data_IF_559522038825
#
_entry.id   IF_559522038825
#
_cell.length_a   1.000
_cell.length_b   1.000
_cell.length_c   1.000
_cell.angle_alpha   90.00
_cell.angle_beta   90.00
_cell.angle_gamma   90.00
#
_symmetry.space_group_name_H-M   'P 1'
#
loop_
_entity.id
_entity.type
_entity.pdbx_description
1 polymer ?
#
# COMPACT_ATOMS: atom_id res chain seq x y z
N UNK A 1 8.62 6.59 3.79
CA UNK A 1 7.38 6.47 3.44
C UNK A 1 6.96 7.88 3.45
N UNK A 2 6.14 8.79 3.02
CA UNK A 2 5.29 9.28 3.17
C UNK A 2 3.56 8.84 3.53
N UNK A 3 2.88 10.01 4.17
CA UNK A 3 1.48 8.88 4.36
C UNK A 3 0.58 9.74 3.24
N UNK A 4 -0.12 9.14 2.87
CA UNK A 4 -1.46 9.57 2.45
C UNK A 4 -2.50 9.12 3.18
N UNK A 5 -2.74 10.63 3.51
CA UNK A 5 -3.98 10.76 4.24
C UNK A 5 -5.28 10.57 3.62
N UNK A 6 -6.28 10.28 3.98
CA UNK A 6 -7.66 10.01 3.78
C UNK A 6 -8.41 11.69 3.80
N UNK A 7 -8.69 12.64 3.32
CA UNK A 7 -9.88 13.81 3.31
C UNK A 7 -11.02 13.31 2.82
N UNK A 8 -12.08 14.05 3.07
CA UNK A 8 -13.34 13.88 2.44
C UNK A 8 -13.90 13.11 1.13
N UNK A 9 -12.98 13.19 0.38
CA UNK A 9 -12.70 12.17 -1.02
C UNK A 9 -11.33 12.41 -1.50
N UNK A 10 -11.08 11.01 -1.28
CA UNK A 10 -9.61 10.55 -1.28
C UNK A 10 -9.75 9.94 -2.90
N UNK A 11 -9.48 10.60 -4.37
CA UNK A 11 -9.40 10.10 -5.55
C UNK A 11 -8.05 9.73 -5.86
N UNK A 12 -8.17 8.38 -5.33
CA UNK A 12 -6.86 7.64 -5.63
C UNK A 12 -7.26 7.28 -7.46
N UNK A 13 -5.99 6.77 -7.52
CA UNK A 13 -6.11 6.48 -9.09
C UNK A 13 -6.66 5.21 -9.20
N UNK A 14 -6.88 4.30 -8.67
CA UNK A 14 -7.29 3.38 -8.56
C UNK A 14 -8.95 3.47 -7.99
N UNK A 15 -9.94 3.12 -8.65
CA UNK A 15 -11.38 3.52 -8.50
C UNK A 15 -12.62 2.83 -8.98
N UNK A 16 -13.74 2.68 -8.91
CA UNK A 16 -14.57 2.20 -9.59
C UNK A 16 -15.48 3.49 -10.63
N UNK A 17 -16.32 2.67 -11.33
CA UNK A 17 -17.34 3.86 -12.16
C UNK A 17 -17.62 4.64 -11.27
N UNK A 18 -17.45 6.22 -11.51
CA UNK A 18 -17.74 7.47 -10.64
C UNK A 18 -19.05 8.50 -11.76
N UNK A 19 -19.71 7.81 -12.52
CA UNK A 19 -19.90 8.63 -13.49
C UNK A 19 -21.67 8.70 -12.93
N UNK A 20 -22.16 9.77 -12.48
CA UNK A 20 -23.70 10.30 -12.01
C UNK A 20 -23.51 10.36 -10.59
N UNK A 21 -22.31 9.94 -9.93
CA UNK A 21 -22.29 9.83 -8.68
C UNK A 21 -22.01 11.74 -8.03
N UNK A 22 -23.07 12.08 -8.02
CA UNK A 22 -22.87 13.36 -7.05
C UNK A 22 -22.70 13.53 -5.23
N UNK A 23 -23.27 12.52 -4.67
CA UNK A 23 -22.98 13.02 -3.26
C UNK A 23 -21.88 12.15 -2.72
N UNK A 24 -21.25 12.80 -1.99
CA UNK A 24 -19.98 12.59 -1.94
C UNK A 24 -19.79 11.56 -1.14
N UNK A 25 -20.71 10.79 -0.27
CA UNK A 25 -20.20 10.11 0.27
C UNK A 25 -20.35 8.42 -0.24
N UNK A 26 -21.33 8.71 -1.55
CA UNK A 26 -21.12 7.55 -2.05
C UNK A 26 -20.19 7.64 -3.09
N UNK A 27 -19.27 9.00 -3.83
CA UNK A 27 -18.53 8.58 -4.88
C UNK A 27 -16.99 8.29 -3.81
N UNK A 28 -16.91 8.92 -2.55
CA UNK A 28 -15.61 8.17 -1.67
C UNK A 28 -15.37 7.03 -1.78
N UNK A 29 -16.75 6.36 -1.84
CA UNK A 29 -16.75 4.21 -1.90
C UNK A 29 -16.31 4.04 -2.89
N UNK A 30 -16.09 4.92 -3.88
CA UNK A 30 -15.65 4.48 -5.16
C UNK A 30 -14.07 4.18 -5.34
N UNK A 31 -13.23 5.21 -4.70
CA UNK A 31 -12.37 5.20 -4.53
C UNK A 31 -11.60 4.33 -3.22
N UNK A 32 -10.10 3.79 -3.17
CA UNK A 32 -9.75 3.52 -2.09
C UNK A 32 -9.32 3.61 -1.10
N UNK A 33 -10.01 3.22 0.07
CA UNK A 33 -10.10 3.86 1.24
C UNK A 33 -8.78 3.53 1.93
N UNK A 34 -7.68 4.72 2.10
CA UNK A 34 -6.24 5.00 3.10
C UNK A 34 -6.42 4.10 4.19
N UNK A 35 -7.53 4.21 4.97
CA UNK A 35 -7.45 3.84 6.21
C UNK A 35 -8.22 2.30 6.19
N UNK A 36 -8.10 1.66 5.01
CA UNK A 36 -9.10 0.55 5.13
C UNK A 36 -8.20 -0.18 4.15
N UNK A 37 -7.17 -0.03 3.46
CA UNK A 37 -6.84 -0.90 2.07
C UNK A 37 -5.31 -0.34 2.52
N UNK A 38 -4.58 -1.68 2.80
CA UNK A 38 -2.66 -1.32 2.67
C UNK A 38 -2.24 -1.20 1.15
N UNK A 39 -1.72 0.08 0.47
CA UNK A 39 -1.28 0.49 -0.13
C UNK A 39 -0.42 1.13 -1.03
N UNK A 40 -0.32 1.09 -1.83
CA UNK A 40 1.38 2.72 -2.11
C UNK A 40 0.70 3.44 -3.37
N UNK A 41 1.37 4.67 -3.30
CA UNK A 41 1.67 5.27 -4.08
C UNK A 41 2.59 5.55 -5.00
N UNK A 42 2.57 4.88 -6.32
CA UNK A 42 3.42 4.58 -7.56
C UNK A 42 4.15 5.68 -8.54
N UNK A 43 4.99 5.70 -8.97
CA UNK A 43 5.16 6.63 -9.85
C UNK A 43 4.52 6.16 -11.32
N UNK A 44 4.03 5.18 -12.20
CA UNK A 44 3.39 5.27 -13.00
C UNK A 44 2.31 4.47 -13.33
N UNK A 45 1.11 5.00 -13.96
CA UNK A 45 -0.28 4.53 -14.11
C UNK A 45 0.16 3.09 -14.42
N UNK A 46 0.67 2.54 -15.22
CA UNK A 46 1.28 1.60 -15.42
C UNK A 46 1.35 0.20 -14.42
N UNK A 47 1.64 1.03 -13.32
CA UNK A 47 1.70 0.30 -12.18
C UNK A 47 0.66 -0.33 -11.58
N UNK A 48 -0.42 0.63 -11.67
CA UNK A 48 -1.90 0.02 -10.44
C UNK A 48 -2.15 -1.17 -10.92
N UNK A 49 -2.35 -1.28 -9.51
CA UNK A 49 -3.01 -2.76 -9.32
C UNK A 49 -2.10 -4.07 -8.73
N UNK A 50 -0.66 -3.44 -9.20
CA UNK A 50 0.67 -4.22 -8.97
C UNK A 50 0.30 -4.97 -7.53
N UNK A 51 0.46 -5.71 -7.01
CA UNK A 51 0.57 -5.87 -5.81
C UNK A 51 2.10 -6.58 -4.66
N UNK A 52 1.90 -6.35 -3.91
CA UNK A 52 3.25 -6.33 -3.14
C UNK A 52 3.62 -7.07 -2.01
N UNK A 53 4.81 -7.55 -1.36
CA UNK A 53 5.32 -8.19 0.09
C UNK A 53 6.01 -6.66 0.54
N UNK A 54 5.73 -6.13 1.49
CA UNK A 54 6.39 -5.28 2.52
C UNK A 54 6.76 -5.81 3.66
N UNK A 55 8.15 -5.87 3.89
CA UNK A 55 8.72 -6.34 5.17
C UNK A 55 9.27 -5.45 5.62
N UNK A 56 9.26 -5.05 6.98
CA UNK A 56 9.93 -4.15 8.02
C UNK A 56 11.13 -4.76 8.74
N UNK A 57 12.64 -4.64 8.54
CA UNK A 57 13.56 -5.44 9.53
C UNK A 57 14.43 -4.51 10.04
N UNK A 58 14.70 -4.94 11.26
CA UNK A 58 15.91 -4.59 12.16
C UNK A 58 16.89 -5.34 12.43
N UNK A 59 18.25 -5.26 11.53
CA UNK A 59 19.28 -5.47 11.32
C UNK A 59 18.60 -7.07 10.44
N UNK A 60 18.52 -8.21 10.57
CA UNK A 60 18.26 -9.91 10.38
C UNK A 60 16.88 -9.91 10.44
N UNK A 61 16.22 -9.37 11.90
CA UNK A 61 15.11 -9.57 12.45
C UNK A 61 13.56 -8.59 11.70
N UNK A 62 13.11 -10.04 11.17
CA UNK A 62 11.82 -8.82 10.73
C UNK A 62 11.02 -8.60 11.72
N UNK A 63 10.04 -7.54 11.83
CA UNK A 63 9.61 -6.68 12.68
C UNK A 63 7.67 -6.91 12.36
N UNK A 64 7.72 -6.69 11.23
CA UNK A 64 6.63 -6.34 10.81
C UNK A 64 6.24 -6.51 9.19
N UNK A 65 5.02 -7.08 9.01
CA UNK A 65 4.90 -7.29 7.42
C UNK A 65 3.63 -7.41 6.86
N UNK A 66 3.30 -7.09 5.66
CA UNK A 66 2.25 -6.49 4.90
C UNK A 66 2.13 -6.83 3.75
N UNK A 67 0.59 -7.43 3.38
CA UNK A 67 0.35 -7.16 1.66
C UNK A 67 0.26 -5.48 1.12
N UNK A 68 0.68 -5.38 -0.04
CA UNK A 68 -0.22 -3.95 -0.47
C UNK A 68 -0.93 -3.72 -1.74
N UNK A 69 -1.07 -3.04 -1.90
CA UNK A 69 -1.45 -2.86 -3.77
C UNK A 69 -1.23 -1.36 -4.25
N UNK A 70 -0.61 -1.55 -5.12
CA UNK A 70 -0.52 0.05 -5.77
C UNK A 70 -2.12 0.71 -6.14
N UNK A 71 -2.14 1.80 -5.72
CA UNK A 71 -3.49 2.13 -5.72
C UNK A 71 -3.85 4.11 -5.99
N UNK A 72 -2.69 4.74 -6.03
CA UNK A 72 -2.55 6.31 -6.55
C UNK A 72 -1.03 6.27 -7.14
N UNK A 73 -1.07 7.09 -7.66
CA UNK A 73 -0.24 7.60 -8.79
C UNK A 73 0.70 9.35 -8.60
N UNK A 74 1.88 9.21 -8.34
CA UNK A 74 2.40 10.20 -8.35
C UNK A 74 3.48 10.43 -9.27
N UNK A 75 3.02 11.10 -10.35
CA UNK A 75 4.65 11.06 -11.08
C UNK A 75 6.06 11.86 -10.54
N UNK A 76 5.81 12.46 -9.19
CA UNK A 76 6.55 13.40 -8.68
C UNK A 76 7.96 12.65 -7.80
N UNK A 77 7.42 11.29 -7.80
CA UNK A 77 7.54 10.18 -7.36
C UNK A 77 9.57 10.01 -7.68
N UNK A 78 10.33 10.41 -7.25
CA UNK A 78 11.88 9.87 -7.13
C UNK A 78 12.28 8.98 -6.82
N UNK A 79 12.67 7.75 -7.47
CA UNK A 79 13.41 7.02 -7.31
C UNK A 79 15.03 7.13 -7.03
N UNK A 80 15.74 6.63 -5.56
CA UNK A 80 16.99 6.75 -5.60
C UNK A 80 17.83 6.17 -6.52
N UNK A 81 19.23 6.43 -6.38
CA UNK A 81 19.99 5.60 -7.25
C UNK A 81 20.03 3.93 -7.40
N UNK A 82 19.33 3.37 -6.23
CA UNK A 82 18.82 1.75 -6.33
C UNK A 82 17.53 1.68 -6.42
N UNK A 83 17.02 2.71 -7.14
CA UNK A 83 15.83 1.93 -8.00
C UNK A 83 14.04 1.64 -6.88
N UNK A 84 14.56 2.11 -5.45
CA UNK A 84 14.07 1.54 -4.34
C UNK A 84 13.04 2.51 -3.63
N UNK A 85 13.08 3.85 -3.76
CA UNK A 85 12.34 5.01 -2.93
C UNK A 85 10.57 4.61 -3.85
N UNK A 86 9.96 4.27 -2.70
CA UNK A 86 8.46 4.77 -2.68
C UNK A 86 7.57 5.92 -2.28
N UNK A 87 6.80 6.83 -2.79
CA UNK A 87 6.47 8.06 -2.22
C UNK A 87 5.99 8.12 -1.01
N UNK A 88 4.68 7.57 -1.10
CA UNK A 88 3.44 7.36 0.09
C UNK A 88 3.17 5.80 0.25
N UNK A 89 2.69 5.50 1.36
CA UNK A 89 1.82 4.65 1.67
C UNK A 89 0.72 5.08 2.21
N UNK A 90 -0.64 3.72 2.04
CA UNK A 90 -1.78 4.23 2.79
C UNK A 90 -1.96 4.08 4.97
N UNK A 91 -2.42 5.15 5.13
CA UNK A 91 -2.50 4.74 6.94
C UNK A 91 -2.61 3.15 7.31
N UNK A 92 -3.87 1.86 6.27
CA UNK A 92 -3.46 1.12 6.67
C UNK A 92 -1.92 0.31 6.94
N UNK A 93 -1.62 0.55 5.50
CA UNK A 93 -0.38 0.05 5.12
C UNK A 93 0.53 -0.03 6.57
N UNK A 94 0.62 1.57 6.86
CA UNK A 94 1.64 2.06 7.65
C UNK A 94 1.43 1.24 9.26
N UNK A 95 0.02 1.60 9.36
CA UNK A 95 -0.53 0.78 10.75
C UNK A 95 0.10 -0.95 10.61
N UNK A 96 -0.29 -1.40 9.69
CA UNK A 96 -0.10 -3.08 9.61
C UNK A 96 2.23 -3.10 9.71
N UNK A 97 2.76 -2.03 9.40
CA UNK A 97 3.87 -2.16 9.64
C UNK A 97 4.46 -1.61 10.66
N UNK A 98 3.65 -1.06 11.90
CA UNK A 98 3.71 -0.90 13.22
C UNK A 98 3.68 0.26 13.37
N UNK A 99 3.38 1.32 12.49
CA UNK A 99 3.32 2.99 12.92
C UNK A 99 1.67 2.93 13.57
N UNK A 100 2.18 3.36 14.80
CA UNK A 100 0.95 4.03 15.50
C UNK A 100 0.55 5.16 15.77
N UNK A 101 1.18 6.13 15.27
CA UNK A 101 0.91 8.02 14.74
C UNK A 101 -0.18 7.79 13.98
N UNK A 102 -1.27 8.70 13.85
CA UNK A 102 -1.98 8.79 13.03
C UNK A 102 -2.09 10.48 12.46
N UNK A 103 -0.89 10.73 12.71
CA UNK A 103 -0.63 12.17 11.72
C UNK A 103 0.33 12.17 10.61
N UNK A 104 0.17 12.85 10.20
CA UNK A 104 0.42 13.31 8.64
C UNK A 104 1.72 13.35 8.40
N UNK A 105 2.92 12.64 8.94
CA UNK A 105 4.07 12.91 9.15
C UNK A 105 5.24 11.99 8.40
N UNK A 106 6.00 11.96 7.83
CA UNK A 106 6.68 11.27 7.35
C UNK A 106 7.49 9.69 8.10
N UNK A 107 7.25 9.13 7.93
CA UNK A 107 7.30 7.53 8.25
C UNK A 107 8.82 7.67 8.04
N UNK A 108 9.51 7.82 9.33
CA UNK A 108 11.41 7.77 8.83
C UNK A 108 11.47 5.63 9.81
N UNK A 109 10.78 5.21 9.89
CA UNK A 109 10.61 4.20 11.10
C UNK A 109 11.20 4.45 12.07
N UNK A 110 12.15 3.64 13.14
CA UNK A 110 12.82 3.48 13.99
C UNK A 110 14.13 3.19 13.79
N UNK A 111 15.59 4.45 14.29
CA UNK A 111 16.88 4.02 13.64
C UNK A 111 17.50 2.86 13.10
N UNK A 112 17.74 2.22 12.13
CA UNK A 112 18.12 1.12 11.74
C UNK A 112 16.92 0.24 10.92
N UNK A 113 15.84 0.22 10.82
CA UNK A 113 14.93 -0.52 10.38
C UNK A 113 15.24 0.16 8.92
N UNK A 114 14.76 -1.21 7.99
CA UNK A 114 14.55 -1.18 6.75
C UNK A 114 12.96 -1.77 6.29
N UNK A 115 12.62 -1.18 5.33
CA UNK A 115 11.81 -1.72 4.51
C UNK A 115 12.31 -2.85 3.11
N UNK A 116 11.78 -3.66 2.64
CA UNK A 116 11.77 -4.60 1.51
C UNK A 116 10.36 -4.51 0.93
N UNK A 117 10.56 -4.02 -0.80
CA UNK A 117 9.12 -4.11 -0.72
C UNK A 117 9.69 -5.27 -2.22
N UNK A 118 8.91 -6.15 -2.40
CA UNK A 118 8.93 -6.94 -3.33
C UNK A 118 7.52 -7.16 -4.12
N UNK A 119 7.60 -6.59 -5.33
CA UNK A 119 6.95 -7.05 -6.43
C UNK A 119 6.20 -8.27 -6.52
N UNK A 120 4.51 -8.99 -6.49
CA UNK A 120 4.83 -10.16 -6.90
C UNK A 120 3.71 -10.52 -7.71
N UNK A 121 4.43 -11.69 -8.68
CA UNK A 121 4.00 -12.25 -9.58
C UNK A 121 2.73 -13.05 -9.54
N UNK A 122 1.67 -11.88 -9.69
CA UNK A 122 0.36 -12.34 -10.12
C UNK A 122 -0.35 -10.89 -10.64
N UNK A 123 -1.52 -11.35 -11.44
CA UNK A 123 -2.05 -10.13 -12.31
C UNK A 123 -2.52 -9.18 -11.39
N UNK A 124 -2.20 -7.36 -11.82
CA UNK A 124 -2.76 -6.53 -11.23
C UNK A 124 -4.39 -6.86 -10.58
N UNK A 125 -4.68 -6.10 -10.10
CA UNK A 125 -6.01 -5.70 -9.33
C UNK A 125 -6.84 -4.69 -10.05
N UNK A 126 -7.94 -5.16 -10.66
CA UNK A 126 -8.47 -3.60 -10.91
C UNK A 126 -9.22 -2.74 -10.03
N UNK A 127 -9.90 -3.24 -9.14
CA UNK A 127 -10.18 -2.35 -7.91
C UNK A 127 -9.95 -3.58 -6.21
N UNK A 128 -9.65 -2.43 -5.53
CA UNK A 128 -9.37 -3.92 -4.49
C UNK A 128 -9.94 -2.32 -2.95
N UNK A 129 -11.04 -2.71 -2.75
CA UNK A 129 -12.11 -2.35 -1.57
C UNK A 129 -11.69 -3.07 -0.13
N UNK A 130 -10.94 -3.79 0.03
CA UNK A 130 -10.53 -4.24 1.48
C UNK A 130 -8.99 -5.05 1.72
N UNK A 131 -8.40 -4.73 2.62
CA UNK A 131 -7.40 -5.81 3.03
C UNK A 131 -7.61 -6.66 2.96
N UNK A 132 -8.21 -7.63 3.27
CA UNK A 132 -8.48 -9.13 3.10
C UNK A 132 -8.93 -9.33 1.71
N UNK A 133 -9.53 -8.74 0.67
CA UNK A 133 -8.78 -8.72 -1.07
C UNK A 133 -7.20 -8.64 -1.35
N UNK A 134 -6.76 -7.84 -1.05
CA UNK A 134 -5.32 -7.30 -1.02
C UNK A 134 -4.63 -8.54 -0.69
N UNK A 135 -4.72 -9.13 0.62
CA UNK A 135 -4.11 -10.44 1.02
C UNK A 135 -4.38 -11.52 0.19
N UNK A 136 -5.66 -11.98 -0.04
CA UNK A 136 -6.26 -13.12 -0.97
C UNK A 136 -5.52 -13.05 -2.00
N UNK A 137 -5.30 -12.13 -2.56
CA UNK A 137 -4.87 -12.10 -3.91
C UNK A 137 -3.29 -12.75 -3.55
N UNK A 138 -2.53 -11.75 -2.79
CA UNK A 138 -1.30 -11.47 -2.67
C UNK A 138 -0.40 -13.50 -2.43
N UNK A 139 -1.57 -13.90 -1.67
CA UNK A 139 -1.42 -15.39 -1.25
C UNK A 139 -1.44 -16.17 -2.63
N UNK A 140 -1.62 -16.00 -3.54
CA UNK A 140 -1.29 -16.42 -4.81
C UNK A 140 0.20 -16.64 -5.33
N UNK A 141 1.03 -15.59 -4.66
CA UNK A 141 2.11 -15.11 -5.17
C UNK A 141 3.07 -16.55 -3.95
N UNK A 142 4.04 -17.48 -4.48
CA UNK A 142 4.80 -18.57 -3.28
C UNK A 142 5.80 -17.72 -2.37
N UNK A 143 6.24 -16.67 -2.36
CA UNK A 143 7.02 -15.56 -1.23
C UNK A 143 5.77 -15.04 -0.79
N UNK A 144 5.15 -14.10 -0.99
CA UNK A 144 4.15 -13.87 0.14
C UNK A 144 3.43 -14.73 0.92
N UNK A 145 3.30 -16.08 0.07
CA UNK A 145 2.40 -17.24 0.97
C UNK A 145 3.44 -17.84 1.76
N UNK A 146 4.55 -17.55 1.99
CA UNK A 146 6.05 -18.59 2.63
C UNK A 146 5.85 -17.42 3.53
N UNK A 147 6.07 -16.44 3.63
CA UNK A 147 6.36 -14.97 4.52
C UNK A 147 4.76 -14.99 5.63
N UNK A 148 3.66 -14.75 4.69
CA UNK A 148 2.35 -14.57 5.51
C UNK A 148 2.03 -15.77 6.52
N UNK A 149 2.49 -17.14 6.30
CA UNK A 149 2.20 -18.23 6.91
C UNK A 149 3.39 -18.39 7.86
N UNK A 150 4.61 -17.94 7.76
CA UNK A 150 5.77 -17.99 9.05
C UNK A 150 5.22 -16.73 9.70
N UNK A 151 4.93 -15.70 9.29
CA UNK A 151 4.71 -14.63 10.47
C UNK A 151 3.55 -13.99 10.65
N UNK A 152 2.17 -15.64 10.76
CA UNK A 152 1.26 -15.02 10.81
C UNK A 152 1.11 -14.81 12.62
N UNK A 153 0.61 -13.74 13.27
CA UNK A 153 0.54 -13.25 14.21
C UNK A 153 -1.22 -13.01 14.59
#
# INVERSE_FOLDING_TARGET
FGVQVQYYVSQTSMHKNTNGIEDPSKLQKCYVDSSRVPYFVVKSRDEIGNLYLVIRKKGKKVKKLSCAVAADVNTSIKYDKQGTEYGEGSLKLLQNLGKKDKSNTDYGGDRGDKFFVYKLKVHPVKFAGSEKKVRKLAMRDKKAKKYLKRYKK
#
